data_IF_041117609596
#
_entry.id   IF_041117609596
#
_cell.length_a   1.000
_cell.length_b   1.000
_cell.length_c   1.000
_cell.angle_alpha   90.00
_cell.angle_beta   90.00
_cell.angle_gamma   90.00
#
_symmetry.space_group_name_H-M   'P 1'
#
loop_
_entity.id
_entity.type
_entity.pdbx_description
1 polymer ?
#
# COMPACT_ATOMS: atom_id res chain seq x y z
N UNK A 1 -3.35 23.15 -31.00
CA UNK A 1 -3.09 21.53 -31.24
C UNK A 1 -4.88 21.60 -31.61
N UNK A 2 -5.08 20.93 -32.99
CA UNK A 2 -6.03 21.33 -34.05
C UNK A 2 -7.09 19.96 -32.84
N UNK A 3 -8.79 20.46 -32.52
CA UNK A 3 -9.40 19.48 -31.92
C UNK A 3 -9.32 17.95 -32.37
N UNK A 4 -9.05 18.05 -33.72
CA UNK A 4 -8.82 16.57 -34.47
C UNK A 4 -7.93 15.64 -34.08
N UNK A 5 -6.32 16.27 -33.52
CA UNK A 5 -5.20 15.44 -32.80
C UNK A 5 -5.56 15.13 -30.91
N UNK A 6 -6.55 16.00 -30.46
CA UNK A 6 -7.07 16.06 -29.27
C UNK A 6 -7.76 14.35 -29.14
N UNK A 7 -8.65 14.69 -30.11
CA UNK A 7 -9.68 13.63 -30.48
C UNK A 7 -8.94 12.19 -30.07
N UNK A 8 -8.31 12.20 -31.83
CA UNK A 8 -7.72 10.98 -31.60
C UNK A 8 -6.49 10.45 -30.40
N UNK A 9 -5.90 11.48 -29.77
CA UNK A 9 -5.20 11.05 -28.43
C UNK A 9 -6.02 10.65 -27.33
N UNK A 10 -7.18 11.03 -27.32
CA UNK A 10 -8.08 10.92 -26.31
C UNK A 10 -8.79 9.03 -26.48
N UNK A 11 -8.96 8.84 -28.09
CA UNK A 11 -9.17 7.84 -28.51
C UNK A 11 -8.01 6.55 -28.51
N UNK A 12 -6.69 7.21 -28.69
CA UNK A 12 -5.51 6.15 -28.36
C UNK A 12 -5.24 6.04 -26.80
N UNK A 13 -5.63 6.94 -26.16
CA UNK A 13 -5.71 6.65 -24.55
C UNK A 13 -6.60 5.67 -24.06
N UNK A 14 -7.94 5.83 -24.72
CA UNK A 14 -9.06 5.07 -24.02
C UNK A 14 -8.82 3.70 -24.48
N UNK A 15 -8.50 3.63 -25.87
CA UNK A 15 -8.13 2.06 -26.65
C UNK A 15 -7.09 1.46 -25.61
N UNK A 16 -5.73 2.02 -25.44
CA UNK A 16 -4.72 1.58 -24.86
C UNK A 16 -5.10 0.89 -23.20
N UNK A 17 -6.27 2.05 -22.81
CA UNK A 17 -6.86 2.07 -21.13
C UNK A 17 -7.18 0.19 -21.38
N UNK A 18 -8.47 0.50 -22.47
CA UNK A 18 -9.52 -0.38 -22.33
C UNK A 18 -8.84 -1.93 -23.31
N UNK A 19 -7.84 -1.77 -23.99
CA UNK A 19 -6.84 -2.79 -24.17
C UNK A 19 -5.79 -3.74 -23.32
N UNK A 20 -5.39 -2.53 -22.43
CA UNK A 20 -4.31 -3.49 -21.20
C UNK A 20 -5.85 -3.70 -20.09
N UNK A 21 -6.87 -3.47 -20.15
CA UNK A 21 -7.74 -3.95 -19.09
C UNK A 21 -8.08 -5.10 -19.85
N UNK A 22 -8.27 -4.94 -20.83
CA UNK A 22 -8.69 -6.55 -22.01
C UNK A 22 -7.39 -8.04 -22.03
N UNK A 23 -6.19 -7.54 -21.68
CA UNK A 23 -4.98 -8.39 -21.72
C UNK A 23 -4.79 -9.07 -20.69
N UNK A 24 -5.42 -8.58 -19.12
CA UNK A 24 -5.86 -9.95 -17.87
C UNK A 24 -7.49 -10.21 -18.01
N UNK A 25 -7.78 -9.55 -18.83
CA UNK A 25 -9.38 -10.66 -18.76
C UNK A 25 -9.15 -10.99 -20.52
N UNK A 26 -8.92 -12.52 -20.87
CA UNK A 26 -9.14 -13.12 -21.23
C UNK A 26 -10.02 -13.92 -20.82
N UNK A 27 -11.02 -13.42 -21.94
CA UNK A 27 -12.71 -14.46 -21.65
C UNK A 27 -12.56 -15.05 -20.70
N UNK A 28 -12.22 -16.32 -20.89
CA UNK A 28 -11.96 -17.39 -19.81
C UNK A 28 -11.87 -17.22 -18.59
N UNK A 29 -11.35 -16.12 -18.08
CA UNK A 29 -10.84 -15.79 -16.76
C UNK A 29 -12.48 -14.50 -16.44
N UNK A 30 -12.75 -14.47 -17.28
CA UNK A 30 -14.12 -12.96 -17.17
C UNK A 30 -15.01 -14.08 -17.06
N UNK A 31 -15.23 -14.93 -17.39
CA UNK A 31 -16.62 -16.25 -17.40
C UNK A 31 -16.36 -16.85 -16.00
N UNK A 32 -15.34 -17.11 -15.76
CA UNK A 32 -14.85 -18.26 -14.57
C UNK A 32 -14.97 -16.35 -12.67
N UNK A 33 -14.89 -15.52 -13.13
CA UNK A 33 -14.78 -14.54 -12.34
C UNK A 33 -16.26 -13.83 -12.04
N UNK A 34 -16.91 -13.77 -13.69
CA UNK A 34 -18.60 -13.70 -13.44
C UNK A 34 -19.28 -14.66 -12.85
N UNK A 35 -19.09 -15.71 -12.75
CA UNK A 35 -19.71 -16.93 -12.36
C UNK A 35 -19.94 -17.02 -11.08
N UNK A 36 -18.67 -16.87 -10.49
CA UNK A 36 -18.14 -16.77 -9.20
C UNK A 36 -18.86 -15.30 -8.65
N UNK A 37 -19.08 -14.18 -9.56
CA UNK A 37 -20.09 -12.69 -8.87
C UNK A 37 -21.05 -13.14 -8.79
N UNK A 38 -22.23 -14.09 -9.47
CA UNK A 38 -23.25 -14.09 -9.13
C UNK A 38 -23.33 -14.84 -7.87
N UNK A 39 -22.89 -15.80 -7.39
CA UNK A 39 -22.87 -16.43 -6.06
C UNK A 39 -22.63 -15.69 -4.95
N UNK A 40 -23.78 -14.86 -4.01
CA UNK A 40 -23.95 -13.97 -3.60
C UNK A 40 -22.83 -13.56 -1.99
N UNK A 41 -22.08 -14.34 -2.30
CA UNK A 41 -20.65 -14.19 -0.76
C UNK A 41 -20.75 -13.11 -0.17
N UNK A 42 -21.40 -12.74 0.82
CA UNK A 42 -21.26 -11.56 1.72
C UNK A 42 -19.71 -11.04 1.55
N UNK A 43 -19.35 -9.89 1.55
CA UNK A 43 -18.22 -9.22 1.63
C UNK A 43 -17.81 -9.76 2.76
N UNK A 44 -16.31 -10.15 2.92
CA UNK A 44 -15.64 -10.19 4.37
C UNK A 44 -16.37 -11.59 5.51
N UNK A 45 -17.21 -12.30 4.76
CA UNK A 45 -17.52 -13.18 5.13
C UNK A 45 -16.79 -15.01 5.40
N UNK A 46 -17.00 -15.50 6.18
CA UNK A 46 -15.84 -16.61 6.02
C UNK A 46 -16.21 -17.32 4.86
N UNK A 47 -17.71 -17.44 4.16
CA UNK A 47 -17.80 -17.91 2.26
C UNK A 47 -16.91 -17.22 1.44
N UNK A 48 -16.95 -15.77 1.63
CA UNK A 48 -16.22 -15.03 0.73
C UNK A 48 -14.62 -15.32 0.91
N UNK A 49 -14.10 -15.75 2.13
CA UNK A 49 -12.42 -16.37 1.88
C UNK A 49 -12.44 -17.82 1.66
N UNK A 50 -13.41 -18.45 1.60
CA UNK A 50 -13.67 -19.54 1.28
C UNK A 50 -13.50 -19.81 -0.21
N UNK A 51 -14.09 -18.93 -0.58
CA UNK A 51 -14.23 -18.57 -2.26
C UNK A 51 -13.54 -17.99 -2.73
N UNK A 52 -12.44 -17.23 -2.12
CA UNK A 52 -11.11 -16.82 -2.92
C UNK A 52 -9.65 -17.91 -2.79
N UNK A 53 -10.23 -19.07 -1.96
CA UNK A 53 -9.30 -19.79 -1.96
C UNK A 53 -9.34 -21.37 -2.84
N UNK A 54 -11.19 -21.62 -3.34
CA UNK A 54 -11.45 -21.96 -4.01
C UNK A 54 -11.26 -21.57 -5.42
N UNK A 55 -11.22 -20.07 -6.03
CA UNK A 55 -11.18 -19.54 -7.00
C UNK A 55 -9.45 -19.47 -6.98
N UNK A 56 -8.97 -19.29 -6.27
CA UNK A 56 -7.70 -19.77 -6.72
C UNK A 56 -7.11 -20.98 -7.01
N UNK A 57 -7.65 -22.15 -6.29
CA UNK A 57 -7.87 -23.15 -6.63
C UNK A 57 -8.18 -23.90 -8.41
N UNK A 58 -9.33 -23.42 -8.76
CA UNK A 58 -10.05 -23.58 -10.30
C UNK A 58 -9.31 -22.99 -10.96
N UNK A 59 -9.11 -21.55 -11.16
CA UNK A 59 -7.81 -21.10 -12.01
C UNK A 59 -6.38 -21.51 -12.04
N UNK A 60 -6.05 -21.94 -10.93
CA UNK A 60 -4.74 -23.14 -10.68
C UNK A 60 -4.85 -24.15 -11.68
N UNK A 61 -5.72 -24.69 -11.34
CA UNK A 61 -6.28 -26.28 -11.99
C UNK A 61 -6.29 -26.01 -14.16
N UNK A 62 -7.08 -24.87 -14.23
CA UNK A 62 -7.18 -24.66 -15.31
C UNK A 62 -6.16 -23.81 -16.31
N UNK A 63 -5.08 -23.45 -15.54
CA UNK A 63 -3.58 -23.54 -16.26
C UNK A 63 -2.51 -24.06 -16.07
N UNK A 64 -3.04 -25.21 -15.19
CA UNK A 64 -2.13 -26.36 -15.00
C UNK A 64 -1.00 -27.10 -16.14
N UNK A 65 -1.44 -26.83 -17.48
CA UNK A 65 -1.11 -27.16 -18.59
C UNK A 65 -0.07 -26.09 -19.13
N UNK A 66 0.05 -24.87 -18.93
CA UNK A 66 0.60 -23.84 -19.43
C UNK A 66 1.56 -23.57 -18.61
N UNK A 67 3.26 -24.08 -19.41
CA UNK A 67 4.01 -23.71 -18.95
C UNK A 67 4.80 -22.11 -19.24
N UNK A 68 3.76 -21.46 -19.63
CA UNK A 68 3.97 -19.79 -19.83
C UNK A 68 5.14 -18.92 -18.66
N UNK A 69 5.83 -17.84 -19.22
CA UNK A 69 6.27 -17.27 -18.17
C UNK A 69 5.70 -16.88 -16.71
N UNK A 70 4.52 -16.62 -16.81
CA UNK A 70 3.73 -16.74 -15.55
C UNK A 70 3.12 -18.25 -15.02
N UNK A 71 3.28 -18.89 -14.11
CA UNK A 71 3.14 -19.92 -13.90
C UNK A 71 1.75 -20.07 -13.32
N UNK A 72 0.81 -21.08 -13.44
CA UNK A 72 -0.69 -21.12 -12.49
C UNK A 72 -0.54 -20.76 -11.56
N UNK A 73 0.16 -20.58 -10.61
CA UNK A 73 -0.23 -20.05 -9.03
C UNK A 73 0.12 -18.24 -9.76
N UNK A 74 0.88 -18.17 -10.49
CA UNK A 74 0.92 -16.29 -10.90
C UNK A 74 -0.11 -16.17 -11.09
N UNK A 75 -1.46 -16.52 -12.35
CA UNK A 75 -2.06 -16.55 -12.69
C UNK A 75 -3.30 -16.32 -11.64
N UNK A 76 -3.45 -17.27 -10.40
CA UNK A 76 -4.25 -17.29 -9.93
C UNK A 76 -4.70 -16.64 -8.70
N UNK A 77 -3.22 -16.17 -8.45
CA UNK A 77 -2.93 -15.05 -7.39
C UNK A 77 -3.49 -13.69 -7.64
N UNK A 78 -3.16 -13.54 -9.47
CA UNK A 78 -3.21 -12.31 -9.96
C UNK A 78 -5.15 -11.82 -9.87
N UNK A 79 -5.69 -13.03 -9.86
CA UNK A 79 -7.28 -13.26 -10.62
C UNK A 79 -7.75 -13.00 -9.11
N UNK A 80 -7.26 -13.58 -7.60
CA UNK A 80 -7.75 -13.08 -6.50
C UNK A 80 -7.66 -11.71 -5.94
N UNK A 81 -6.62 -11.49 -6.55
CA UNK A 81 -6.27 -9.84 -6.31
C UNK A 81 -6.84 -9.03 -6.91
N UNK A 82 -7.17 -9.34 -8.10
CA UNK A 82 -8.29 -8.28 -8.52
C UNK A 82 -9.58 -8.44 -8.18
N UNK A 83 -9.98 -9.70 -8.05
CA UNK A 83 -11.38 -10.14 -7.20
C UNK A 83 -11.18 -8.92 -6.07
N UNK A 84 -10.44 -8.96 -4.73
CA UNK A 84 -10.30 -8.68 -3.62
C UNK A 84 -10.14 -6.90 -3.92
N UNK A 85 -9.63 -6.37 -4.71
CA UNK A 85 -9.51 -5.17 -5.29
C UNK A 85 -10.99 -4.36 -5.24
N UNK A 86 -11.52 -5.31 -6.26
CA UNK A 86 -12.78 -4.79 -7.01
C UNK A 86 -14.08 -4.90 -6.05
N UNK A 87 -13.76 -5.83 -4.76
CA UNK A 87 -14.71 -5.76 -3.99
C UNK A 87 -14.65 -5.15 -2.57
N UNK A 88 -13.44 -4.15 -2.10
CA UNK A 88 -12.99 -3.48 -1.85
C UNK A 88 -13.68 -2.19 -2.30
N UNK A 89 -13.14 -1.96 -3.62
CA UNK A 89 -13.86 -0.51 -4.12
C UNK A 89 -15.01 -0.65 -4.12
N UNK A 90 -16.17 -1.73 -4.39
CA UNK A 90 -17.41 -1.54 -4.40
C UNK A 90 -18.02 -1.39 -3.17
N UNK A 91 -16.72 -1.94 -1.97
CA UNK A 91 -17.82 -1.60 -0.58
C UNK A 91 -16.64 -1.16 0.41
N UNK A 92 -16.54 -0.08 0.17
CA UNK A 92 -15.13 0.53 0.55
C UNK A 92 -15.61 0.69 2.08
N UNK A 93 -16.88 1.22 3.01
CA UNK A 93 -17.04 1.08 4.11
C UNK A 93 -17.03 -0.19 5.02
N UNK A 94 -17.03 -1.15 4.67
CA UNK A 94 -17.89 -2.66 4.88
C UNK A 94 -16.49 -3.44 5.26
N UNK A 95 -15.38 -2.50 5.15
CA UNK A 95 -14.13 -3.20 6.15
C UNK A 95 -13.88 -2.62 7.49
N UNK A 96 -14.37 -1.02 7.50
CA UNK A 96 -14.34 -0.63 8.85
C UNK A 96 -15.01 -1.29 9.81
N UNK A 97 -14.37 -1.46 10.86
CA UNK A 97 -14.38 -2.02 12.13
C UNK A 97 -14.68 -3.54 11.92
N UNK A 98 -14.50 -4.12 10.69
CA UNK A 98 -15.22 -5.29 10.67
C UNK A 98 -14.02 -6.35 11.28
N UNK A 99 -14.74 -7.56 11.52
CA UNK A 99 -13.81 -8.62 12.75
C UNK A 99 -13.15 -9.21 11.59
N UNK A 100 -13.37 -9.04 10.34
CA UNK A 100 -12.14 -9.96 9.07
C UNK A 100 -11.32 -8.68 8.93
N UNK A 101 -11.22 -7.65 9.25
CA UNK A 101 -10.60 -6.66 9.30
C UNK A 101 -8.79 -6.94 8.39
N UNK A 102 -8.31 -7.71 9.78
CA UNK A 102 -6.82 -8.07 9.46
C UNK A 102 -6.66 -9.12 8.64
N UNK A 103 -7.74 -10.55 8.70
CA UNK A 103 -8.20 -11.89 7.48
C UNK A 103 -7.69 -10.91 5.84
N UNK A 104 -8.59 -9.64 5.76
CA UNK A 104 -8.34 -9.24 4.17
C UNK A 104 -6.96 -9.13 4.08
N UNK A 105 -6.54 -8.20 4.76
CA UNK A 105 -5.27 -7.96 4.70
C UNK A 105 -3.55 -8.84 4.31
N UNK A 106 -4.05 -9.94 5.49
CA UNK A 106 -2.91 -11.35 5.40
C UNK A 106 -3.80 -11.87 3.91
N UNK A 107 -4.95 -11.65 3.68
CA UNK A 107 -5.46 -13.02 2.47
C UNK A 107 -4.25 -12.13 1.20
N UNK A 108 -4.79 -10.43 1.03
CA UNK A 108 -4.12 -10.00 0.33
C UNK A 108 -2.72 -9.92 -0.05
N UNK A 109 -1.83 -9.39 0.86
CA UNK A 109 -0.61 -9.56 1.29
C UNK A 109 0.12 -11.06 1.06
N UNK A 110 -0.35 -12.33 1.14
CA UNK A 110 -0.75 -13.56 0.42
C UNK A 110 -0.39 -13.69 -0.65
N UNK A 111 -1.36 -13.36 -0.99
CA UNK A 111 -1.52 -13.35 -2.65
C UNK A 111 -0.52 -12.54 -3.48
N UNK A 112 -0.24 -11.04 -2.70
CA UNK A 112 0.97 -10.54 -3.66
C UNK A 112 2.16 -11.18 -3.42
N UNK A 113 2.52 -11.42 -2.18
CA UNK A 113 3.40 -12.54 -2.05
C UNK A 113 4.12 -13.72 -3.09
N UNK A 114 2.77 -14.12 -3.88
CA UNK A 114 2.77 -15.22 -4.42
C UNK A 114 3.30 -14.75 -6.37
N UNK A 115 3.14 -13.49 -6.59
CA UNK A 115 3.60 -13.19 -8.09
C UNK A 115 5.44 -13.34 -7.66
N UNK A 116 5.87 -13.32 -9.12
CA UNK A 116 7.23 -12.87 -8.86
C UNK A 116 7.60 -11.36 -9.35
N UNK A 117 6.67 -10.66 -9.70
CA UNK A 117 6.59 -8.96 -9.74
C UNK A 117 5.56 -8.18 -9.74
N UNK A 118 4.85 -7.30 -8.98
CA UNK A 118 4.09 -6.65 -9.19
C UNK A 118 3.93 -6.18 -10.22
N UNK A 119 2.22 -5.81 -10.49
CA UNK A 119 2.05 -5.08 -11.57
C UNK A 119 1.80 -3.76 -11.32
N UNK A 120 1.64 -2.67 -11.87
CA UNK A 120 1.55 -1.22 -11.27
C UNK A 120 0.18 -0.84 -11.04
N UNK A 121 -0.59 -1.59 -11.17
CA UNK A 121 -2.32 -1.38 -10.78
C UNK A 121 -2.12 -2.12 -9.51
N UNK A 122 -1.38 -3.23 -8.70
CA UNK A 122 -1.31 -3.91 -7.90
C UNK A 122 -0.40 -2.60 -6.85
N UNK A 123 0.70 -2.33 -6.90
CA UNK A 123 1.44 -1.20 -7.06
C UNK A 123 0.94 -0.53 -6.58
N UNK A 124 0.08 0.83 -6.96
CA UNK A 124 -0.55 1.65 -6.71
C UNK A 124 -2.10 1.35 -5.90
N UNK A 125 -2.69 0.37 -5.80
CA UNK A 125 -3.68 -0.02 -5.25
C UNK A 125 -3.14 -0.37 -3.52
N UNK A 126 -1.80 -0.01 -3.12
CA UNK A 126 -1.24 0.06 -1.28
C UNK A 126 -1.88 1.31 -1.04
N UNK A 127 -2.14 2.69 -1.95
CA UNK A 127 -2.26 3.67 -1.38
C UNK A 127 -4.19 4.04 -1.35
N UNK A 128 -4.78 3.10 -1.60
CA UNK A 128 -6.30 2.77 -1.21
C UNK A 128 -6.21 1.83 -0.07
N UNK A 129 -5.31 0.69 0.32
CA UNK A 129 -4.91 -0.15 0.88
C UNK A 129 -4.82 0.60 2.68
N UNK A 130 -4.00 1.85 2.16
CA UNK A 130 -3.80 2.38 3.21
C UNK A 130 -4.77 3.62 4.28
N UNK A 131 -5.35 3.79 3.30
CA UNK A 131 -6.50 4.76 3.52
C UNK A 131 -7.30 4.13 4.87
N UNK A 132 -7.39 2.79 5.36
CA UNK A 132 -7.65 1.91 5.89
C UNK A 132 -6.58 1.73 7.33
N UNK A 133 -5.55 2.43 7.36
CA UNK A 133 -4.65 2.77 8.23
C UNK A 133 -4.57 2.98 9.90
N UNK A 134 -6.09 3.70 10.07
CA UNK A 134 -6.68 4.22 10.98
C UNK A 134 -5.47 5.31 11.51
N UNK A 135 -4.95 6.04 11.01
CA UNK A 135 -3.88 7.17 11.20
C UNK A 135 -4.51 8.61 11.73
N UNK A 136 -3.74 9.02 12.86
CA UNK A 136 -4.85 10.32 12.63
C UNK A 136 -4.40 11.15 12.17
N UNK A 137 -5.25 12.52 11.90
CA UNK A 137 -4.73 13.52 10.92
C UNK A 137 -3.23 14.34 12.00
N UNK A 138 -3.31 14.49 12.94
CA UNK A 138 -2.10 14.96 13.45
C UNK A 138 -1.33 14.36 14.52
N UNK A 139 -0.11 15.09 14.55
CA UNK A 139 1.69 14.33 14.95
C UNK A 139 1.27 14.21 16.13
N UNK A 140 0.37 14.98 16.88
CA UNK A 140 0.55 14.45 18.54
C UNK A 140 -0.68 13.56 18.66
N UNK A 141 -1.50 13.64 18.59
CA UNK A 141 -2.29 12.25 18.19
C UNK A 141 -1.56 10.96 17.73
N UNK A 142 -0.98 10.79 16.74
CA UNK A 142 0.19 9.89 16.32
C UNK A 142 1.25 9.36 17.41
N UNK A 143 1.91 10.51 18.28
CA UNK A 143 2.74 10.62 19.39
C UNK A 143 2.21 9.84 20.49
N UNK A 144 0.85 9.86 20.57
CA UNK A 144 0.06 9.45 21.92
C UNK A 144 0.13 8.16 21.45
N UNK A 145 -0.45 7.56 19.89
CA UNK A 145 -0.75 5.95 19.81
C UNK A 145 0.71 5.96 19.61
N UNK A 146 2.00 6.04 19.28
CA UNK A 146 2.83 5.75 19.54
C UNK A 146 3.66 5.31 20.79
N UNK A 147 3.32 5.80 21.88
CA UNK A 147 3.48 5.66 23.00
C UNK A 147 2.44 4.81 23.70
N UNK A 148 1.34 4.57 23.52
CA UNK A 148 1.24 2.93 23.47
C UNK A 148 1.30 2.04 22.82
N UNK A 149 1.88 2.11 21.76
CA UNK A 149 2.48 0.87 21.58
C UNK A 149 1.34 0.24 19.71
N UNK A 150 0.59 0.99 19.59
CA UNK A 150 0.29 1.19 18.34
C UNK A 150 0.38 1.65 17.04
N UNK A 151 1.78 2.38 16.63
CA UNK A 151 2.41 2.52 15.68
C UNK A 151 3.94 3.00 16.54
N UNK A 152 5.09 3.39 15.69
CA UNK A 152 6.50 3.20 15.53
C UNK A 152 6.81 4.59 15.01
N UNK A 153 7.90 5.08 16.00
CA UNK A 153 8.59 5.91 14.70
C UNK A 153 9.60 5.17 14.07
N UNK A 154 9.55 5.42 12.73
CA UNK A 154 10.99 4.74 11.89
C UNK A 154 11.23 5.54 11.06
N UNK A 155 12.22 5.06 10.28
CA UNK A 155 13.27 5.94 9.26
C UNK A 155 12.25 5.85 8.23
N UNK A 156 12.62 7.78 7.89
CA UNK A 156 12.24 8.49 6.95
C UNK A 156 12.68 8.56 5.99
N UNK A 157 14.09 8.01 5.70
CA UNK A 157 14.92 8.15 4.45
C UNK A 157 14.43 8.35 3.09
N UNK A 158 13.27 7.38 2.60
CA UNK A 158 12.19 7.91 1.32
C UNK A 158 11.34 8.87 1.44
N UNK A 159 11.30 9.37 2.62
CA UNK A 159 10.34 10.62 2.43
C UNK A 159 10.72 11.64 3.07
N UNK A 160 11.85 12.23 2.32
CA UNK A 160 12.77 13.40 2.82
C UNK A 160 13.57 14.31 1.60
N UNK A 161 12.26 14.41 0.28
CA UNK A 161 12.61 15.14 -0.77
C UNK A 161 12.46 16.34 -0.19
N UNK A 162 13.03 17.68 -0.66
CA UNK A 162 12.51 18.94 -0.75
C UNK A 162 11.43 18.66 -1.83
N UNK A 163 10.45 18.70 -2.03
CA UNK A 163 9.23 19.70 -2.53
C UNK A 163 8.88 21.18 -2.63
N UNK A 164 8.51 22.13 -3.85
CA UNK A 164 7.85 23.17 -3.63
C UNK A 164 7.59 23.54 -1.62
N UNK A 165 8.07 24.60 -1.42
CA UNK A 165 7.91 24.86 -0.21
C UNK A 165 7.97 24.21 1.34
N UNK A 166 8.43 22.73 1.36
CA UNK A 166 8.50 21.72 2.23
C UNK A 166 9.64 21.91 2.16
N UNK A 167 10.44 21.32 3.46
CA UNK A 167 11.56 21.20 4.01
C UNK A 167 11.63 19.91 4.78
N UNK A 168 11.73 18.98 3.78
CA UNK A 168 11.57 17.19 3.87
C UNK A 168 12.49 17.05 5.30
N UNK A 169 13.42 17.89 5.75
CA UNK A 169 14.30 17.44 6.86
C UNK A 169 13.34 17.47 8.11
N UNK A 170 12.18 18.03 8.17
CA UNK A 170 11.21 17.89 9.14
C UNK A 170 10.02 16.38 9.11
N UNK A 171 10.21 16.12 7.87
CA UNK A 171 9.21 14.97 8.17
C UNK A 171 9.80 14.00 8.80
N UNK A 172 8.72 13.09 9.49
CA UNK A 172 8.72 11.73 10.25
C UNK A 172 7.62 10.52 10.10
N UNK A 173 8.41 9.89 10.03
CA UNK A 173 7.76 8.13 9.73
C UNK A 173 7.57 7.52 10.47
N UNK A 174 5.87 7.18 10.41
CA UNK A 174 5.12 6.23 11.15
C UNK A 174 4.75 5.08 11.02
N UNK A 175 5.32 3.82 11.52
CA UNK A 175 4.31 2.65 10.99
C UNK A 175 3.48 2.06 12.21
N UNK A 176 2.42 1.35 11.53
CA UNK A 176 1.67 0.64 12.62
C UNK A 176 2.22 -0.56 12.92
N UNK A 177 1.82 -0.89 14.29
CA UNK A 177 2.36 -1.94 15.32
C UNK A 177 2.59 -3.33 14.45
N UNK A 178 1.72 -3.67 13.28
CA UNK A 178 2.05 -5.10 12.57
C UNK A 178 2.66 -4.52 11.30
N UNK A 179 3.40 -3.51 11.27
CA UNK A 179 4.53 -2.86 9.84
C UNK A 179 3.70 -2.32 8.56
N UNK A 180 2.39 -2.94 8.25
CA UNK A 180 1.34 -2.51 7.35
C UNK A 180 1.44 -1.36 6.52
N UNK A 181 0.61 -0.26 7.66
CA UNK A 181 0.85 0.81 7.46
C UNK A 181 1.38 1.50 7.35
N UNK A 182 1.77 3.03 6.97
CA UNK A 182 2.91 4.22 7.08
C UNK A 182 2.27 5.36 6.96
N UNK A 183 2.63 6.31 7.69
CA UNK A 183 2.06 7.44 7.75
C UNK A 183 3.26 8.41 7.59
N UNK A 184 3.54 9.58 6.93
CA UNK A 184 4.21 10.59 7.54
C UNK A 184 3.69 12.03 8.27
N UNK A 185 4.50 12.71 8.86
CA UNK A 185 3.99 14.13 9.53
C UNK A 185 5.32 14.57 9.39
N UNK A 186 4.92 15.98 8.75
CA UNK A 186 5.51 17.19 9.07
C UNK A 186 6.04 17.96 10.27
N UNK A 187 6.77 17.67 10.98
CA UNK A 187 7.29 18.13 12.69
C UNK A 187 7.05 19.36 12.84
N UNK A 188 7.26 19.95 11.42
CA UNK A 188 7.46 21.99 12.31
C UNK A 188 5.60 22.12 12.12
N UNK A 189 4.95 21.43 10.82
CA UNK A 189 3.10 22.65 11.44
C UNK A 189 2.21 21.02 11.80
N UNK A 190 2.84 19.54 12.71
CA UNK A 190 2.03 18.83 13.33
C UNK A 190 0.90 18.34 12.27
N UNK A 191 1.10 18.36 10.56
CA UNK A 191 0.27 18.11 9.75
C UNK A 191 0.66 16.70 8.84
N UNK A 192 -0.25 16.15 8.34
CA UNK A 192 0.58 14.60 7.70
C UNK A 192 0.24 15.08 6.28
N UNK A 193 1.51 14.21 5.77
CA UNK A 193 2.27 14.85 4.48
C UNK A 193 1.25 13.76 3.46
N UNK A 194 0.84 14.31 2.63
CA UNK A 194 -0.13 14.07 1.77
C UNK A 194 0.85 13.91 0.17
N UNK A 195 2.25 14.66 -0.50
CA UNK A 195 2.40 14.83 -1.07
C UNK A 195 3.04 13.99 -1.81
N UNK A 196 2.91 13.60 -3.76
CA UNK A 196 2.91 12.11 -3.86
C UNK A 196 4.74 12.16 -3.92
N UNK A 197 5.59 12.28 -3.37
CA UNK A 197 6.91 12.50 -3.12
C UNK A 197 6.99 11.54 -2.09
N UNK A 198 6.44 11.96 -1.05
CA UNK A 198 6.66 11.70 0.18
C UNK A 198 6.18 11.43 1.55
N UNK A 199 4.66 11.12 0.67
CA UNK A 199 3.46 10.51 1.36
C UNK A 199 3.93 8.98 2.06
N UNK A 200 3.05 8.52 2.90
CA UNK A 200 3.25 7.04 3.41
C UNK A 200 2.35 6.13 2.70
N UNK A 201 2.97 4.93 2.75
CA UNK A 201 1.94 3.58 1.95
C UNK A 201 1.94 2.89 2.81
N UNK A 202 1.16 2.12 1.90
CA UNK A 202 0.82 0.38 2.46
C UNK A 202 2.15 -0.82 2.12
N UNK A 203 2.27 -1.31 3.28
CA UNK A 203 3.65 -2.58 2.71
C UNK A 203 2.84 -3.46 2.78
N UNK A 204 2.76 -4.36 1.16
CA UNK A 204 2.99 -5.98 1.23
C UNK A 204 3.19 -7.33 2.09
N UNK A 205 5.03 -6.50 2.48
CA UNK A 205 5.38 -7.42 3.00
C UNK A 205 6.18 -6.39 4.23
N UNK A 206 5.38 -6.32 5.50
CA UNK A 206 5.31 -5.82 6.65
C UNK A 206 6.27 -6.57 7.42
N UNK A 207 7.61 -5.69 7.36
CA UNK A 207 9.13 -6.40 7.87
C UNK A 207 9.45 -5.97 8.97
N UNK A 208 9.38 -7.04 9.86
CA UNK A 208 9.78 -7.72 11.08
C UNK A 208 11.53 -7.68 10.78
N UNK A 209 12.33 -6.97 11.93
CA UNK A 209 13.88 -7.13 12.03
C UNK A 209 14.59 -8.40 11.65
N UNK A 210 13.80 -9.71 10.90
CA UNK A 210 14.47 -10.76 10.50
C UNK A 210 14.72 -10.57 9.16
N UNK A 211 16.01 -11.38 8.58
CA UNK A 211 16.51 -10.88 7.33
C UNK A 211 15.67 -11.53 6.56
N UNK A 212 14.88 -12.67 6.50
CA UNK A 212 13.73 -13.53 5.38
C UNK A 212 12.73 -12.49 4.95
N UNK A 213 12.00 -11.93 6.25
CA UNK A 213 11.45 -11.18 5.83
C UNK A 213 11.64 -9.51 5.56
N UNK A 214 12.54 -8.87 5.62
CA UNK A 214 13.30 -7.80 4.80
C UNK A 214 13.49 -8.08 3.76
N UNK A 215 13.96 -9.41 3.14
CA UNK A 215 14.22 -9.86 1.54
C UNK A 215 12.61 -9.77 0.86
N UNK A 216 11.76 -9.76 1.41
CA UNK A 216 10.04 -9.55 0.86
C UNK A 216 9.97 -8.07 0.66
N UNK A 217 10.29 -7.80 1.63
CA UNK A 217 9.98 -5.89 1.98
C UNK A 217 10.51 -5.66 0.98
N UNK A 218 11.94 -5.45 0.67
CA UNK A 218 12.54 -5.36 -0.32
C UNK A 218 12.23 -5.74 -1.56
N UNK A 219 11.33 -6.54 -2.04
CA UNK A 219 11.18 -7.28 -3.37
C UNK A 219 9.83 -6.63 -3.97
N UNK A 220 8.88 -6.21 -3.06
CA UNK A 220 7.37 -6.19 -3.56
C UNK A 220 6.99 -5.01 -2.56
N UNK A 221 7.92 -3.90 -1.86
CA UNK A 221 7.68 -2.57 -1.41
C UNK A 221 8.69 -1.74 -1.88
N UNK A 222 9.97 -1.65 -2.03
CA UNK A 222 11.20 -1.41 -2.61
C UNK A 222 11.70 -1.30 -4.07
N UNK A 223 11.23 -2.45 -4.65
CA UNK A 223 11.35 -2.32 -6.05
C UNK A 223 10.51 -1.69 -6.62
N UNK A 224 9.29 -2.11 -6.23
CA UNK A 224 8.35 -1.43 -6.82
C UNK A 224 8.03 0.26 -6.98
N UNK A 225 8.26 0.56 -5.93
CA UNK A 225 8.44 2.24 -5.82
C UNK A 225 9.88 2.85 -6.19
N UNK A 226 10.89 2.11 -6.37
CA UNK A 226 11.82 2.40 -7.56
C UNK A 226 11.43 2.30 -9.07
N UNK A 227 10.63 1.70 -9.50
CA UNK A 227 10.52 1.47 -10.63
C UNK A 227 9.23 2.45 -10.84
N UNK A 228 8.21 3.17 -9.94
CA UNK A 228 7.12 3.60 -10.42
C UNK A 228 6.95 5.14 -9.48
N UNK A 229 7.57 5.11 -8.29
CA UNK A 229 6.88 6.28 -7.46
C UNK A 229 6.42 5.37 -6.18
N UNK A 230 5.49 6.58 -5.73
CA UNK A 230 4.28 6.42 -4.75
C UNK A 230 2.92 6.22 -5.67
N UNK A 231 3.19 7.44 -6.72
CA UNK A 231 1.74 7.74 -7.22
C UNK A 231 1.25 7.63 -8.96
N UNK A 232 1.02 7.24 -10.18
CA UNK A 232 0.98 7.26 -11.44
C UNK A 232 1.21 8.99 -11.42
N UNK A 233 2.46 9.27 -12.90
CA UNK A 233 3.00 10.56 -13.01
C UNK A 233 4.30 11.24 -11.90
N UNK A 234 4.55 10.70 -10.85
CA UNK A 234 5.77 10.80 -10.18
C UNK A 234 6.69 9.55 -10.14
N UNK A 235 7.52 9.67 -11.16
CA UNK A 235 8.45 9.10 -11.33
C UNK A 235 9.41 8.44 -10.36
N UNK A 236 10.47 7.37 -9.73
CA UNK A 236 11.05 7.50 -9.01
C UNK A 236 12.67 8.42 -9.56
N UNK A 237 12.91 8.22 -10.55
CA UNK A 237 13.45 9.57 -11.66
C UNK A 237 13.63 10.93 -11.34
N UNK A 238 12.15 11.39 -11.18
CA UNK A 238 12.01 12.48 -10.78
C UNK A 238 12.10 12.78 -9.70
N UNK A 239 11.56 11.67 -8.25
CA UNK A 239 11.88 12.23 -6.80
C UNK A 239 13.32 12.11 -6.60
N UNK A 240 14.20 11.23 -7.07
CA UNK A 240 16.08 11.19 -6.93
C UNK A 240 16.38 12.36 -7.52
N UNK A 241 15.89 13.48 -8.85
CA UNK A 241 16.35 14.36 -8.93
C UNK A 241 15.83 15.65 -7.97
N UNK A 242 15.35 15.68 -7.00
CA UNK A 242 14.88 16.22 -5.79
C UNK A 242 15.90 16.18 -4.84
N UNK A 243 16.33 17.43 -4.41
CA UNK A 243 17.39 17.52 -2.58
C UNK A 243 17.07 16.64 -1.67
N UNK A 244 17.19 15.56 -1.35
CA UNK A 244 17.42 15.05 -0.26
C UNK A 244 17.73 15.53 1.21
N UNK A 245 17.28 15.57 2.07
CA UNK A 245 17.70 16.17 3.39
C UNK A 245 17.70 14.76 4.42
N UNK A 246 17.85 13.58 4.00
CA UNK A 246 18.01 12.36 4.73
C UNK A 246 19.87 12.77 5.09
N UNK A 247 20.11 12.25 6.19
CA UNK A 247 21.37 12.80 6.62
C UNK A 247 21.71 13.72 7.26
N UNK A 248 21.57 14.85 6.95
CA UNK A 248 21.28 15.73 7.36
C UNK A 248 21.24 16.32 9.21
N UNK A 249 22.00 17.42 9.58
CA UNK A 249 22.23 17.56 11.31
C UNK A 249 20.33 17.94 11.26
N UNK A 250 19.76 19.01 10.94
CA UNK A 250 18.29 19.42 10.91
C UNK A 250 17.51 17.92 10.79
N UNK A 251 17.73 16.99 9.87
CA UNK A 251 16.90 16.01 9.95
C UNK A 251 16.84 15.14 11.82
N UNK A 252 18.22 14.90 11.63
CA UNK A 252 18.62 14.11 13.34
C UNK A 252 18.09 14.64 13.88
N UNK A 253 18.36 16.04 14.20
CA UNK A 253 17.51 16.71 15.65
C UNK A 253 16.11 16.87 15.46
N UNK A 254 15.85 16.54 14.44
CA UNK A 254 14.12 16.83 14.42
C UNK A 254 13.37 15.35 14.80
N UNK A 255 14.22 14.42 14.17
CA UNK A 255 14.20 12.70 14.76
C UNK A 255 14.24 12.25 16.54
N UNK A 256 15.28 13.05 17.17
CA UNK A 256 15.50 12.96 18.31
C UNK A 256 14.54 14.13 19.10
N UNK A 257 13.87 14.99 18.90
CA UNK A 257 13.04 15.71 19.29
C UNK A 257 11.59 15.22 19.48
N UNK A 258 11.21 14.19 17.97
CA UNK A 258 10.05 13.33 18.31
C UNK A 258 10.16 12.42 19.31
N UNK A 259 11.44 11.63 19.32
CA UNK A 259 11.61 10.64 19.98
C UNK A 259 11.63 10.81 21.50
N UNK A 260 11.83 11.85 22.22
CA UNK A 260 11.87 12.75 23.33
C UNK A 260 10.20 12.52 23.66
N UNK A 261 9.71 13.40 22.65
CA UNK A 261 8.17 13.91 23.11
C UNK A 261 7.14 12.59 22.55
N UNK A 262 7.94 11.46 22.05
CA UNK A 262 7.33 9.93 22.28
C UNK A 262 7.41 10.06 24.35
N UNK A 263 8.43 9.57 24.63
CA UNK A 263 9.60 8.98 25.95
C UNK A 263 8.67 9.69 26.79
N UNK A 264 8.58 11.19 26.98
CA UNK A 264 7.53 11.79 27.50
C UNK A 264 6.42 11.44 28.05
N UNK A 265 5.43 11.16 26.84
CA UNK A 265 4.11 10.77 26.88
C UNK A 265 3.72 9.53 27.28
N UNK A 266 4.82 8.24 27.11
CA UNK A 266 4.77 7.19 27.80
C UNK A 266 4.60 6.87 29.13
N UNK A 267 5.68 8.45 29.52
CA UNK A 267 5.81 8.35 31.00
C UNK A 267 4.47 9.26 31.63
N UNK A 268 3.86 10.23 31.10
CA UNK A 268 2.52 10.61 31.20
C UNK A 268 1.66 9.47 31.52
N UNK A 269 1.45 8.65 30.50
CA UNK A 269 0.60 7.43 30.51
C UNK A 269 0.71 6.40 31.20
N UNK A 270 1.97 5.86 32.11
CA UNK A 270 2.34 5.22 32.83
C UNK A 270 1.85 5.17 34.32
N UNK A 271 2.30 6.86 34.59
CA UNK A 271 1.96 7.45 35.83
C UNK A 271 0.38 7.64 36.32
N UNK A 272 -0.39 7.84 35.24
CA UNK A 272 -2.02 8.14 35.07
C UNK A 272 -2.86 7.05 35.15
N UNK A 273 -1.78 5.13 34.67
CA UNK A 273 -2.25 3.86 35.52
C UNK A 273 -1.95 3.80 36.41
N UNK A 274 -1.17 4.05 37.43
CA UNK A 274 -0.95 4.16 38.67
C UNK A 274 -1.54 4.45 39.78
N UNK A 275 -2.25 5.94 39.75
CA UNK A 275 -3.27 6.53 40.18
C UNK A 275 -4.91 5.78 39.93
#
# INVERSE_FOLDING_TARGET
MSKKRAAIYICIVIILLVTFRLEYKTVWNQELFDSWTEDHTEFLSDEYFSGLDELYTQVKLKHKKWHSIDGPNKIAAKTVLAKMMEDLESNPDAIINHQNFNRYFETFDQHVRRLSELTEEIHFFRNTLNKYSGAPSSLDEMITLTAQHKWQLFSAKFHRYNVEGINAALNVKFISADGRFEVVYNAGTGEMVDDPVNMGTYNYAPGSIKPRKYFKHYLFDVVPWKKWGNVEGVSYKDITRLQSRHGTDEEKHNTLKIEKLIEERTLELTQKTHL
#
